data_IF_067157714646
#
_entry.id   IF_067157714646
#
_cell.length_a   1.000
_cell.length_b   1.000
_cell.length_c   1.000
_cell.angle_alpha   90.00
_cell.angle_beta   90.00
_cell.angle_gamma   90.00
#
_symmetry.space_group_name_H-M   'P 1'
#
loop_
_entity.id
_entity.type
_entity.pdbx_description
1 polymer ?
#
# COMPACT_ATOMS: atom_id res chain seq x y z
N UNK A 1 -6.59 27.44 1.90
CA UNK A 1 -5.98 28.25 1.95
C UNK A 1 -4.93 28.15 3.10
N UNK A 2 -5.29 27.66 4.85
CA UNK A 2 -4.58 26.92 6.06
C UNK A 2 -3.70 25.62 5.35
N UNK A 3 -4.30 24.52 4.55
CA UNK A 3 -3.92 23.44 4.15
C UNK A 3 -2.32 23.21 3.40
N UNK A 4 -3.14 24.44 2.39
CA UNK A 4 -1.69 24.37 1.45
C UNK A 4 -0.51 25.37 2.41
N UNK A 5 -0.15 25.81 3.24
CA UNK A 5 0.55 26.67 3.93
C UNK A 5 1.44 25.20 4.52
N UNK A 6 0.56 24.62 5.50
CA UNK A 6 1.31 23.62 6.00
C UNK A 6 2.22 22.11 5.07
N UNK A 7 0.98 21.87 4.17
CA UNK A 7 1.68 20.85 3.13
C UNK A 7 2.79 21.70 2.42
N UNK A 8 3.10 22.80 2.65
CA UNK A 8 4.60 23.36 1.82
C UNK A 8 5.80 23.11 2.86
N UNK A 9 5.00 23.58 4.15
CA UNK A 9 6.39 23.70 4.91
C UNK A 9 6.66 21.93 5.12
N UNK A 10 5.76 21.17 5.44
CA UNK A 10 6.41 20.14 5.75
C UNK A 10 7.08 19.30 4.68
N UNK A 11 6.09 19.70 2.85
CA UNK A 11 7.15 19.40 1.88
C UNK A 11 8.46 19.78 1.79
N UNK A 12 8.77 21.34 2.38
CA UNK A 12 10.07 21.35 2.05
C UNK A 12 10.98 20.63 3.25
N UNK A 13 10.32 20.74 3.85
CA UNK A 13 11.82 19.74 5.42
C UNK A 13 11.83 18.34 5.21
N UNK A 14 10.81 17.50 4.33
CA UNK A 14 11.15 16.34 3.74
C UNK A 14 12.23 16.04 3.01
N UNK A 15 12.07 17.13 1.95
CA UNK A 15 12.90 17.03 0.89
C UNK A 15 14.39 17.35 0.86
N UNK A 16 14.41 18.64 2.15
CA UNK A 16 15.85 18.86 2.40
C UNK A 16 15.98 17.69 3.22
N UNK A 17 15.58 16.44 4.05
CA UNK A 17 16.05 15.37 4.53
C UNK A 17 16.56 14.49 3.80
N UNK A 18 15.62 14.33 2.72
CA UNK A 18 15.77 12.99 1.26
C UNK A 18 17.07 13.71 0.64
N UNK A 19 17.88 15.12 0.18
CA UNK A 19 18.65 15.69 -0.14
C UNK A 19 19.84 15.29 1.22
N UNK A 20 19.40 15.88 1.94
CA UNK A 20 20.73 15.22 3.31
C UNK A 20 21.04 14.00 2.96
N UNK A 21 20.11 12.50 3.14
CA UNK A 21 20.36 11.37 2.76
C UNK A 21 20.97 10.97 1.70
N UNK A 22 20.89 11.76 0.43
CA UNK A 22 21.57 11.35 -0.86
C UNK A 22 22.99 11.53 -0.82
N UNK A 23 23.15 13.39 -0.23
CA UNK A 23 24.34 13.86 -0.05
C UNK A 23 25.53 12.84 0.71
N UNK A 24 24.90 12.52 1.71
CA UNK A 24 25.62 11.49 2.56
C UNK A 24 26.02 10.18 2.01
N UNK A 25 25.27 9.93 1.29
CA UNK A 25 25.69 8.75 0.41
C UNK A 25 26.61 8.72 -0.40
N UNK A 26 26.36 9.70 -0.94
CA UNK A 26 27.19 10.50 -2.24
C UNK A 26 28.62 10.28 -1.55
N UNK A 27 29.12 10.96 -0.56
CA UNK A 27 29.97 11.51 0.25
C UNK A 27 30.53 10.13 0.39
N UNK A 28 29.89 9.12 1.15
CA UNK A 28 30.16 8.03 2.00
C UNK A 28 30.75 6.97 0.41
N UNK A 29 30.37 7.14 -0.39
CA UNK A 29 30.65 6.30 -2.03
C UNK A 29 32.47 6.89 -2.26
N UNK A 30 32.33 8.22 -2.61
CA UNK A 30 33.72 8.66 -2.88
C UNK A 30 34.63 8.42 -1.70
N UNK A 31 34.62 8.19 -0.46
CA UNK A 31 35.48 7.39 0.70
C UNK A 31 35.73 6.20 0.20
N UNK A 32 34.88 5.51 -0.17
CA UNK A 32 35.16 3.96 -0.54
C UNK A 32 36.36 3.61 -1.14
N UNK A 33 36.94 2.54 -1.36
CA UNK A 33 38.98 2.05 -1.91
C UNK A 33 38.09 2.29 -3.62
N UNK A 34 39.16 2.71 -4.21
CA UNK A 34 39.46 2.19 -5.93
C UNK A 34 38.56 1.00 -5.94
N UNK A 35 39.32 0.21 -5.64
CA UNK A 35 38.84 -1.65 -5.90
C UNK A 35 37.59 -1.94 -5.28
N UNK A 36 36.91 -1.41 -4.91
CA UNK A 36 35.57 -1.23 -4.82
C UNK A 36 34.88 -0.99 -5.66
N UNK A 37 35.13 0.67 -6.55
CA UNK A 37 34.93 1.31 -7.82
C UNK A 37 35.15 0.26 -9.20
N UNK A 38 36.03 -0.91 -9.33
CA UNK A 38 36.55 -1.24 -10.78
C UNK A 38 35.70 -2.51 -10.35
N UNK A 39 35.19 -2.97 -9.14
CA UNK A 39 34.46 -4.08 -8.85
C UNK A 39 33.15 -4.21 -9.56
N UNK A 40 33.03 -2.95 -9.57
CA UNK A 40 31.39 -2.35 -9.62
C UNK A 40 30.83 -1.52 -10.83
N UNK A 41 29.93 -2.06 -11.75
CA UNK A 41 29.68 -1.21 -12.47
C UNK A 41 28.90 0.22 -12.07
N UNK A 42 29.83 1.82 -12.49
CA UNK A 42 29.51 2.71 -11.58
C UNK A 42 27.93 3.19 -12.03
N UNK A 43 27.30 2.49 -13.20
CA UNK A 43 26.32 3.08 -13.34
C UNK A 43 25.15 2.48 -12.29
N UNK A 44 25.03 1.44 -11.66
CA UNK A 44 24.56 0.31 -10.72
C UNK A 44 24.50 0.88 -9.63
N UNK A 45 25.55 1.50 -8.98
CA UNK A 45 25.58 2.20 -7.92
C UNK A 45 24.75 3.67 -7.70
N UNK A 46 24.61 4.31 -8.55
CA UNK A 46 24.51 5.53 -9.39
C UNK A 46 22.38 5.40 -8.89
N UNK A 47 21.83 4.52 -9.53
CA UNK A 47 20.70 3.67 -9.87
C UNK A 47 19.94 3.12 -8.40
N UNK A 48 21.47 2.72 -7.40
CA UNK A 48 21.04 2.22 -6.19
C UNK A 48 20.62 3.72 -5.24
N UNK A 49 21.34 4.77 -5.25
CA UNK A 49 21.43 5.57 -4.60
C UNK A 49 20.43 6.50 -5.16
N UNK A 50 19.68 6.99 -6.19
CA UNK A 50 18.38 6.86 -6.73
C UNK A 50 17.28 6.51 -6.45
N UNK A 51 16.77 5.13 -6.28
CA UNK A 51 16.24 4.11 -5.65
C UNK A 51 15.95 4.04 -4.06
N UNK A 52 17.43 4.25 -3.78
CA UNK A 52 17.10 4.50 -1.95
C UNK A 52 17.15 5.89 -1.23
N UNK A 53 17.22 7.20 -2.43
CA UNK A 53 16.14 8.14 -1.83
C UNK A 53 15.09 8.15 -2.07
N UNK A 54 14.28 8.06 -3.23
CA UNK A 54 12.83 7.86 -3.39
C UNK A 54 12.16 6.82 -2.80
N UNK A 55 12.81 5.26 -2.26
CA UNK A 55 12.58 5.04 -1.25
C UNK A 55 12.04 5.88 0.30
N UNK A 56 13.05 6.73 1.17
CA UNK A 56 13.37 7.46 1.72
C UNK A 56 11.64 8.37 1.44
N UNK A 57 11.53 9.11 0.54
CA UNK A 57 11.04 10.31 0.07
C UNK A 57 9.42 9.43 -0.24
N UNK A 58 9.45 8.02 -0.31
CA UNK A 58 8.06 7.66 0.11
C UNK A 58 7.86 7.33 1.17
N UNK A 59 8.38 6.59 1.94
CA UNK A 59 8.54 6.37 3.58
C UNK A 59 7.95 7.63 4.25
N UNK A 60 8.86 8.78 4.07
CA UNK A 60 8.46 9.71 5.24
C UNK A 60 7.01 10.44 4.50
N UNK A 61 6.77 10.30 3.72
CA UNK A 61 6.01 10.94 2.87
C UNK A 61 4.41 10.01 3.34
N UNK A 62 4.59 8.88 3.40
CA UNK A 62 3.59 7.68 3.66
C UNK A 62 3.01 8.23 5.25
N UNK A 63 4.24 8.13 6.27
CA UNK A 63 4.14 8.27 7.68
C UNK A 63 4.01 9.55 8.19
N UNK A 64 4.17 10.77 7.32
CA UNK A 64 3.70 12.12 7.68
C UNK A 64 2.00 12.38 7.33
N UNK A 65 1.99 11.92 6.21
CA UNK A 65 0.71 12.57 5.38
C UNK A 65 -0.15 11.69 5.30
N UNK A 66 -0.30 10.50 5.76
CA UNK A 66 -1.20 9.51 5.60
C UNK A 66 -1.49 8.82 7.07
N UNK A 67 0.01 8.20 7.61
CA UNK A 67 -0.29 7.15 9.06
C UNK A 67 -0.13 8.32 9.82
N UNK A 68 0.23 9.39 10.09
CA UNK A 68 0.19 10.50 11.30
C UNK A 68 -1.45 11.27 11.40
N UNK A 69 -1.95 11.44 10.40
CA UNK A 69 -3.40 12.21 9.91
C UNK A 69 -4.05 11.08 10.47
N UNK A 70 -4.12 9.76 9.98
CA UNK A 70 -5.43 8.71 10.56
C UNK A 70 -4.65 8.10 11.79
N UNK A 71 -4.01 8.51 12.49
CA UNK A 71 -3.77 8.22 13.88
C UNK A 71 -4.33 9.16 14.98
N UNK A 72 -4.03 10.27 14.61
CA UNK A 72 -5.01 11.55 15.28
C UNK A 72 -5.98 11.51 15.17
N UNK A 73 -6.83 11.19 13.75
CA UNK A 73 -8.27 11.02 13.44
C UNK A 73 -8.59 9.80 14.34
N UNK A 74 -8.45 9.06 14.35
CA UNK A 74 -8.48 7.84 15.58
C UNK A 74 -8.93 8.07 16.87
N UNK A 75 -7.77 8.72 16.97
CA UNK A 75 -7.65 9.32 18.72
C UNK A 75 -8.67 10.08 19.23
N UNK A 76 -8.99 10.85 18.23
CA UNK A 76 -9.72 12.37 18.16
C UNK A 76 -11.43 11.86 18.56
N UNK A 77 -11.70 10.47 17.24
CA UNK A 77 -13.04 10.25 16.70
C UNK A 77 -13.33 9.36 18.32
N UNK A 78 -12.12 8.87 19.00
CA UNK A 78 -12.39 7.95 20.58
C UNK A 78 -12.62 8.85 21.82
N UNK A 79 -12.04 9.91 21.79
CA UNK A 79 -12.16 10.47 22.78
C UNK A 79 -13.50 11.52 22.73
N UNK A 80 -13.96 12.04 21.41
CA UNK A 80 -15.08 12.42 21.21
C UNK A 80 -16.73 10.96 21.47
N UNK A 81 -16.37 10.10 21.32
CA UNK A 81 -16.90 9.48 20.96
C UNK A 81 -17.46 8.66 22.99
N UNK A 82 -16.03 8.38 23.74
CA UNK A 82 -16.25 8.52 24.79
C UNK A 82 -16.32 9.88 25.77
N UNK A 83 -16.67 10.60 25.64
CA UNK A 83 -17.09 11.97 26.05
C UNK A 83 -18.71 12.25 26.29
N UNK A 84 -18.97 11.92 24.52
CA UNK A 84 -20.50 11.92 24.42
C UNK A 84 -21.59 11.04 24.72
N UNK A 85 -20.96 9.81 23.89
CA UNK A 85 -21.47 8.67 24.39
C UNK A 85 -21.21 7.08 25.13
N UNK A 86 -19.82 7.44 26.33
CA UNK A 86 -19.58 6.32 27.16
C UNK A 86 -18.42 5.94 26.61
N UNK A 87 -17.97 5.00 27.64
CA UNK A 87 -16.93 4.04 27.44
C UNK A 87 -16.97 3.26 26.19
N UNK A 88 -17.93 2.61 26.31
CA UNK A 88 -18.24 0.99 25.31
C UNK A 88 -18.58 1.61 23.94
N UNK A 89 -18.58 2.68 23.54
CA UNK A 89 -19.12 3.19 22.11
C UNK A 89 -17.42 3.61 21.75
N UNK A 90 -16.65 4.47 22.63
CA UNK A 90 -15.22 4.39 22.16
C UNK A 90 -14.25 2.87 22.09
N UNK A 91 -14.68 1.78 22.85
CA UNK A 91 -14.12 0.68 22.54
C UNK A 91 -14.45 -0.14 21.81
N UNK A 92 -15.86 -0.28 21.75
CA UNK A 92 -15.82 -1.00 19.82
C UNK A 92 -15.60 -0.28 18.82
N UNK A 93 -15.11 1.08 18.64
CA UNK A 93 -15.17 1.80 17.74
C UNK A 93 -13.63 1.49 17.76
N UNK A 94 -12.49 1.35 18.74
CA UNK A 94 -11.38 1.36 18.65
C UNK A 94 -10.88 -0.32 18.94
N UNK A 95 -11.52 -1.26 18.91
CA UNK A 95 -11.22 -2.42 19.07
C UNK A 95 -11.89 -2.60 17.55
N UNK A 96 -12.82 -2.48 16.28
CA UNK A 96 -13.17 -2.38 15.04
C UNK A 96 -12.00 -1.46 14.06
N UNK A 97 -11.21 -0.39 14.24
CA UNK A 97 -10.16 -0.61 14.13
C UNK A 97 -9.11 -1.14 14.51
N UNK A 98 -8.89 -1.71 15.61
CA UNK A 98 -7.70 -2.14 15.46
C UNK A 98 -7.79 -3.87 14.75
N UNK A 99 -8.92 -4.16 14.58
CA UNK A 99 -8.90 -5.53 14.42
C UNK A 99 -9.16 -5.47 12.81
N UNK A 100 -9.16 -4.33 12.09
CA UNK A 100 -8.95 -3.89 10.41
C UNK A 100 -7.97 -4.00 10.57
N UNK A 101 -7.08 -3.14 11.39
CA UNK A 101 -5.60 -3.10 10.83
C UNK A 101 -5.11 -4.45 11.38
N UNK A 102 -5.13 -5.09 12.15
CA UNK A 102 -4.18 -6.38 12.16
C UNK A 102 -4.37 -7.47 11.15
N UNK A 103 -6.25 -7.36 10.73
CA UNK A 103 -6.82 -8.32 9.14
C UNK A 103 -5.66 -7.60 8.06
N UNK A 104 -5.95 -6.80 8.01
CA UNK A 104 -5.24 -5.71 6.85
C UNK A 104 -3.58 -6.14 6.66
N UNK A 105 -2.82 -6.27 7.87
CA UNK A 105 -1.06 -6.29 7.68
C UNK A 105 -1.27 -7.74 7.22
N UNK A 106 -1.33 -8.72 8.09
CA UNK A 106 -1.44 -10.23 7.93
C UNK A 106 -2.18 -10.83 6.57
N UNK A 107 -3.54 -10.43 5.69
CA UNK A 107 -4.13 -10.76 4.58
C UNK A 107 -2.72 -10.02 3.66
N UNK A 108 -2.34 -9.16 4.16
CA UNK A 108 -1.46 -8.39 2.82
C UNK A 108 -0.04 -8.93 3.08
N UNK A 109 0.34 -9.45 4.10
CA UNK A 109 1.82 -10.38 3.70
C UNK A 109 1.50 -11.67 2.90
N UNK A 110 0.39 -12.22 3.08
CA UNK A 110 -0.34 -13.78 2.45
C UNK A 110 -0.23 -13.29 1.17
N UNK A 111 -1.21 -12.31 0.88
CA UNK A 111 -1.12 -11.40 -0.55
C UNK A 111 0.11 -11.19 -1.41
N UNK A 112 1.34 -10.71 -0.84
CA UNK A 112 2.61 -10.60 -1.42
C UNK A 112 3.00 -11.25 -1.93
N UNK A 113 2.77 -12.52 -1.31
CA UNK A 113 3.26 -13.74 -2.75
C UNK A 113 2.67 -14.20 -3.78
N UNK A 114 1.40 -13.95 -3.95
CA UNK A 114 0.95 -14.03 -5.24
C UNK A 114 1.34 -12.84 -6.39
N UNK A 115 1.33 -11.75 -5.49
CA UNK A 115 1.84 -10.22 -6.55
C UNK A 115 3.29 -10.71 -7.10
N UNK A 116 4.11 -11.06 -6.15
CA UNK A 116 5.41 -11.37 -6.44
C UNK A 116 5.37 -12.84 -7.37
N UNK A 117 4.57 -13.47 -7.82
CA UNK A 117 4.53 -14.76 -8.31
C UNK A 117 3.95 -14.20 -10.12
N UNK A 118 3.12 -13.30 -10.01
CA UNK A 118 2.15 -12.69 -10.97
C UNK A 118 3.06 -11.57 -11.80
N UNK A 119 4.16 -10.71 -10.85
CA UNK A 119 4.94 -10.02 -11.56
C UNK A 119 6.48 -10.58 -12.53
N UNK A 120 6.97 -11.98 -11.56
CA UNK A 120 7.67 -12.87 -12.34
C UNK A 120 6.98 -13.53 -13.61
N UNK A 121 6.04 -13.42 -13.65
CA UNK A 121 5.48 -14.19 -14.66
C UNK A 121 5.34 -13.27 -16.08
N UNK A 122 4.52 -12.01 -15.44
CA UNK A 122 4.82 -10.91 -16.59
C UNK A 122 6.41 -10.51 -16.87
N UNK A 123 7.31 -10.70 -16.13
CA UNK A 123 8.83 -10.29 -16.34
C UNK A 123 9.39 -11.31 -17.62
N UNK A 124 8.64 -12.47 -17.44
CA UNK A 124 8.90 -14.22 -18.18
C UNK A 124 8.21 -13.38 -19.65
N UNK A 125 7.20 -12.99 -19.36
CA UNK A 125 6.12 -13.05 -20.84
C UNK A 125 6.93 -11.92 -21.38
N UNK A 126 7.19 -10.83 -20.71
CA UNK A 126 7.67 -9.31 -21.43
C UNK A 126 9.38 -9.83 -21.90
N UNK A 127 10.41 -10.27 -21.47
CA UNK A 127 11.45 -10.44 -21.85
C UNK A 127 11.03 -11.61 -23.44
N UNK A 128 10.10 -12.43 -23.01
CA UNK A 128 9.89 -13.09 -24.04
C UNK A 128 10.03 -12.32 -25.70
N UNK A 129 8.91 -11.89 -25.46
CA UNK A 129 8.28 -10.94 -26.17
C UNK A 129 9.75 -9.81 -26.76
N UNK A 130 10.80 -9.47 -25.99
CA UNK A 130 12.31 -8.47 -26.83
C UNK A 130 12.68 -9.45 -27.12
N UNK A 131 12.95 -11.03 -26.39
CA UNK A 131 13.78 -11.57 -27.15
C UNK A 131 13.46 -12.22 -28.37
N UNK A 132 11.90 -12.62 -28.56
CA UNK A 132 11.78 -12.50 -29.96
C UNK A 132 11.84 -11.61 -30.98
N UNK A 133 11.62 -10.33 -30.58
CA UNK A 133 11.58 -9.17 -31.44
C UNK A 133 12.97 -9.00 -32.07
N UNK A 134 13.99 -8.60 -30.62
CA UNK A 134 15.60 -8.91 -31.54
C UNK A 134 15.81 -9.75 -32.13
N UNK A 135 15.64 -10.77 -32.17
CA UNK A 135 15.53 -11.46 -33.14
C UNK A 135 15.31 -11.97 -34.13
N UNK A 136 14.23 -11.08 -34.88
CA UNK A 136 13.34 -11.18 -35.80
C UNK A 136 14.01 -11.84 -36.85
N UNK A 137 15.31 -11.50 -37.56
CA UNK A 137 15.58 -11.70 -38.33
C UNK A 137 16.12 -13.22 -38.79
N UNK A 138 16.45 -13.73 -37.87
CA UNK A 138 16.38 -15.42 -36.97
C UNK A 138 15.05 -16.00 -37.47
N UNK A 139 13.97 -15.55 -36.44
CA UNK A 139 12.42 -15.80 -36.86
C UNK A 139 12.35 -16.22 -38.18
N UNK A 140 12.30 -15.31 -38.61
CA UNK A 140 11.86 -14.83 -40.15
C UNK A 140 12.66 -16.07 -41.27
N UNK A 141 14.46 -16.27 -41.33
CA UNK A 141 14.93 -16.96 -41.70
C UNK A 141 14.40 -18.48 -41.85
N UNK A 142 14.00 -18.65 -40.42
CA UNK A 142 13.52 -20.23 -40.19
C UNK A 142 11.94 -20.45 -40.43
N UNK A 143 11.58 -19.46 -40.61
CA UNK A 143 9.89 -19.50 -40.87
C UNK A 143 9.33 -19.72 -39.27
N UNK A 144 10.01 -19.18 -38.54
CA UNK A 144 9.50 -19.81 -36.92
C UNK A 144 8.49 -19.25 -36.28
N UNK A 145 7.43 -18.21 -36.98
CA UNK A 145 6.77 -17.37 -36.60
C UNK A 145 5.62 -18.12 -35.59
N UNK A 146 5.18 -19.12 -35.93
CA UNK A 146 4.30 -19.74 -35.27
C UNK A 146 4.91 -20.18 -33.96
N UNK A 147 5.94 -21.03 -33.83
CA UNK A 147 6.55 -21.70 -32.66
C UNK A 147 6.78 -20.29 -31.72
N UNK A 148 7.31 -19.07 -32.16
CA UNK A 148 7.16 -17.88 -31.23
C UNK A 148 6.14 -17.30 -30.51
N UNK A 149 5.61 -17.43 -31.92
CA UNK A 149 3.67 -17.36 -30.97
C UNK A 149 3.15 -18.31 -30.15
N UNK A 150 3.48 -19.24 -30.52
CA UNK A 150 2.94 -20.26 -29.67
C UNK A 150 3.64 -20.46 -27.59
N UNK A 151 4.91 -20.25 -28.13
CA UNK A 151 5.90 -19.94 -26.42
C UNK A 151 5.77 -18.71 -26.38
N UNK A 152 5.08 -17.37 -27.07
CA UNK A 152 4.46 -16.12 -26.17
C UNK A 152 3.24 -16.40 -25.51
N UNK A 153 2.12 -16.95 -26.31
CA UNK A 153 1.19 -17.60 -25.89
C UNK A 153 0.95 -18.69 -24.36
N UNK A 154 2.35 -19.69 -24.38
CA UNK A 154 2.01 -20.02 -23.32
C UNK A 154 3.05 -19.17 -22.22
N UNK A 155 3.42 -18.65 -22.07
CA UNK A 155 3.91 -17.52 -21.11
C UNK A 155 3.01 -16.59 -20.55
N UNK A 156 2.11 -16.16 -21.70
CA UNK A 156 0.96 -15.45 -21.56
C UNK A 156 0.15 -15.98 -20.44
N UNK A 157 -0.24 -17.27 -20.87
CA UNK A 157 -1.38 -18.06 -20.39
C UNK A 157 -0.88 -17.66 -18.54
N UNK A 158 0.62 -18.50 -18.49
CA UNK A 158 1.04 -18.58 -16.86
C UNK A 158 0.68 -17.45 -16.47
N UNK A 159 0.72 -15.75 -17.52
CA UNK A 159 0.86 -14.74 -16.82
C UNK A 159 -0.81 -14.77 -16.33
N UNK A 160 -1.44 -14.56 -16.90
CA UNK A 160 -3.18 -14.65 -16.67
C UNK A 160 -3.20 -15.24 -15.62
N UNK A 161 -3.01 -16.97 -15.26
CA UNK A 161 -3.18 -17.68 -14.30
C UNK A 161 -3.17 -17.23 -13.02
N UNK A 162 -1.48 -16.24 -12.66
CA UNK A 162 -1.21 -15.66 -11.65
C UNK A 162 -1.88 -14.33 -11.31
N UNK A 163 -2.21 -13.86 -12.49
CA UNK A 163 -3.08 -12.46 -12.51
C UNK A 163 -4.26 -12.51 -11.91
N UNK A 164 -4.87 -13.55 -12.51
CA UNK A 164 -6.45 -14.12 -11.54
C UNK A 164 -6.50 -14.43 -9.98
N UNK A 165 -5.44 -15.67 -10.10
CA UNK A 165 -5.04 -15.38 -8.36
C UNK A 165 -4.72 -13.97 -7.74
N UNK A 166 -4.07 -13.60 -8.36
CA UNK A 166 -3.42 -12.18 -7.44
C UNK A 166 -4.74 -11.21 -7.53
N UNK A 167 -5.67 -10.87 -8.60
CA UNK A 167 -7.01 -10.61 -8.21
C UNK A 167 -7.88 -10.89 -7.13
N UNK A 168 -8.33 -12.27 -7.26
CA UNK A 168 -8.66 -13.19 -6.46
C UNK A 168 -8.79 -13.04 -4.87
N UNK A 169 -7.19 -13.17 -4.89
CA UNK A 169 -6.42 -12.64 -3.11
C UNK A 169 -6.57 -11.27 -2.88
N UNK A 170 -7.16 -9.99 -3.59
CA UNK A 170 -7.51 -9.23 -3.22
C UNK A 170 -8.62 -8.98 -3.21
N UNK A 171 -9.66 -9.29 -3.59
CA UNK A 171 -11.28 -9.78 -3.30
C UNK A 171 -11.48 -10.21 -1.95
N UNK A 172 -10.43 -10.91 -1.40
CA UNK A 172 -10.62 -11.23 -0.45
C UNK A 172 -10.42 -10.65 1.14
N UNK A 173 -9.42 -9.88 0.51
CA UNK A 173 -8.83 -8.68 1.45
C UNK A 173 -9.90 -7.58 1.67
N UNK A 174 -10.63 -7.15 0.66
CA UNK A 174 -11.67 -6.27 0.50
C UNK A 174 -13.09 -6.38 1.22
N UNK A 175 -13.37 -8.19 1.06
CA UNK A 175 -14.35 -9.09 1.52
C UNK A 175 -13.97 -8.54 3.06
N UNK A 176 -13.31 -9.32 3.49
CA UNK A 176 -12.71 -9.34 4.79
C UNK A 176 -12.99 -7.89 5.67
N UNK A 177 -12.59 -6.54 5.14
CA UNK A 177 -12.26 -5.62 5.57
C UNK A 177 -13.80 -5.08 5.45
N UNK A 178 -14.64 -5.24 4.47
CA UNK A 178 -16.40 -4.92 4.64
C UNK A 178 -16.61 -5.38 5.57
N UNK A 179 -16.67 -6.71 5.84
CA UNK A 179 -17.44 -7.74 6.97
C UNK A 179 -16.97 -7.03 8.08
N UNK A 180 -15.67 -6.53 8.85
CA UNK A 180 -15.11 -6.06 9.71
C UNK A 180 -15.90 -4.76 10.36
N UNK A 181 -16.18 -4.38 9.24
CA UNK A 181 -16.92 -2.48 9.31
C UNK A 181 -17.90 -3.07 9.61
N UNK A 182 -18.54 -4.06 8.47
CA UNK A 182 -20.30 -3.87 8.76
C UNK A 182 -20.66 -4.30 10.18
N UNK A 183 -19.71 -5.42 10.98
CA UNK A 183 -19.66 -6.17 12.27
C UNK A 183 -19.65 -4.74 13.33
N UNK A 184 -18.81 -3.64 13.01
CA UNK A 184 -18.44 -2.76 13.86
C UNK A 184 -19.82 -1.75 14.09
N UNK A 185 -20.37 -1.68 12.44
CA UNK A 185 -21.27 -0.89 12.45
C UNK A 185 -22.56 -1.13 13.21
N UNK A 186 -23.13 -2.79 13.20
CA UNK A 186 -24.05 -3.05 13.64
C UNK A 186 -24.04 -3.05 14.69
N UNK A 187 -22.76 -3.51 15.79
CA UNK A 187 -22.63 -3.45 17.17
C UNK A 187 -23.24 -1.80 17.41
N UNK A 188 -22.72 -0.63 16.50
CA UNK A 188 -22.80 0.55 17.25
C UNK A 188 -24.02 0.83 17.20
N UNK A 189 -24.94 0.61 16.01
CA UNK A 189 -26.38 0.91 16.03
C UNK A 189 -27.14 0.43 16.63
N UNK A 190 -26.72 -1.41 16.94
CA UNK A 190 -27.41 -1.75 18.11
C UNK A 190 -27.52 -1.61 19.73
N UNK A 191 -26.09 -0.66 20.22
CA UNK A 191 -26.12 -0.12 21.17
C UNK A 191 -26.63 1.01 21.59
N UNK A 192 -26.77 2.14 20.10
CA UNK A 192 -27.21 3.18 19.79
C UNK A 192 -29.33 2.90 20.09
N UNK A 193 -29.72 2.09 19.84
CA UNK A 193 -30.93 1.62 19.35
C UNK A 193 -31.61 2.14 21.43
N UNK A 194 -31.33 1.78 21.86
CA UNK A 194 -31.71 1.59 23.46
C UNK A 194 -31.81 3.03 24.18
N UNK A 195 -30.47 3.75 23.78
CA UNK A 195 -30.44 5.13 24.37
C UNK A 195 -31.92 5.80 23.46
N UNK A 196 -31.99 6.04 22.42
CA UNK A 196 -33.03 6.75 21.81
C UNK A 196 -34.11 6.68 21.99
N UNK A 197 -34.67 4.97 22.46
CA UNK A 197 -35.87 4.98 23.52
C UNK A 197 -35.90 5.90 24.54
N UNK A 198 -35.10 5.81 25.37
CA UNK A 198 -34.78 6.66 26.92
C UNK A 198 -34.96 7.85 26.39
N UNK A 199 -34.42 8.87 25.94
CA UNK A 199 -34.02 10.00 25.80
C UNK A 199 -35.53 10.35 24.48
N UNK A 200 -36.05 9.76 23.84
CA UNK A 200 -37.52 10.13 23.35
C UNK A 200 -38.74 10.29 23.76
N UNK A 201 -38.84 9.35 24.48
CA UNK A 201 -40.04 8.56 25.60
C UNK A 201 -40.19 9.87 26.91
N UNK A 202 -39.29 10.16 27.73
CA UNK A 202 -39.31 11.55 28.20
C UNK A 202 -39.51 12.99 28.60
N UNK A 203 -40.01 13.60 27.22
CA UNK A 203 -40.87 14.75 27.04
C UNK A 203 -41.86 14.24 26.92
N UNK A 204 -42.66 13.03 26.86
CA UNK A 204 -43.82 12.74 26.60
C UNK A 204 -44.66 12.66 27.88
N UNK A 205 -44.57 12.16 28.93
CA UNK A 205 -44.89 11.78 30.33
C UNK A 205 -45.02 13.56 31.05
N UNK A 206 -44.33 14.65 30.68
CA UNK A 206 -44.11 15.75 31.49
C UNK A 206 -45.46 16.13 30.63
N UNK A 207 -46.35 16.12 29.94
CA UNK A 207 -47.73 16.84 29.13
C UNK A 207 -48.54 16.44 29.65
N UNK A 208 -49.02 15.59 30.76
CA UNK A 208 -50.53 14.94 31.27
C UNK A 208 -50.61 15.97 32.39
#
# INVERSE_FOLDING_TARGET
IRDCLLSRGLGDVYKRQVRGAAIKAFAYLHRLSLQFHLDRQTGGLTRAIDRGAKGIEFLLTIVFFEVLPLLVEVILVSIILWAMFGFFYAAVTFTTVMAYCLFTVRVTEWRIKFRREMNNADEKAATRAVDSLLNYETVKYFNAESVETDRYDEAMKRYEQMAVRSRTSLSVVNIGQGAIIAIGLMMMMGMAGPVSYTHLTLPTILLV
#
